data_IF_447514611935
#
_entry.id   IF_447514611935
#
_cell.length_a   1.000
_cell.length_b   1.000
_cell.length_c   1.000
_cell.angle_alpha   90.00
_cell.angle_beta   90.00
_cell.angle_gamma   90.00
#
_symmetry.space_group_name_H-M   'P 1'
#
loop_
_entity.id
_entity.type
_entity.pdbx_description
1 polymer ?
#
# COMPACT_ATOMS: atom_id res chain seq x y z
N UNK A 1 16.08 -21.70 3.15
CA UNK A 1 15.08 -20.98 4.00
C UNK A 1 15.23 -21.09 5.46
N UNK A 2 15.08 -19.44 5.37
CA UNK A 2 15.13 -18.94 6.91
C UNK A 2 13.81 -18.34 7.59
N UNK A 3 13.52 -19.01 8.87
CA UNK A 3 12.44 -18.16 9.22
C UNK A 3 12.83 -17.38 10.13
N UNK A 4 12.58 -16.16 10.64
CA UNK A 4 13.07 -15.40 11.34
C UNK A 4 11.21 -14.54 12.14
N UNK A 5 11.27 -15.75 13.35
CA UNK A 5 10.49 -15.73 14.54
C UNK A 5 10.78 -14.38 15.67
N UNK A 6 10.00 -13.40 15.53
CA UNK A 6 10.56 -12.39 16.49
C UNK A 6 9.29 -12.95 18.02
N UNK A 7 10.31 -13.22 19.09
CA UNK A 7 9.53 -13.09 20.38
C UNK A 7 9.79 -12.04 21.42
N UNK A 8 8.63 -11.77 21.97
CA UNK A 8 8.83 -10.62 22.67
C UNK A 8 8.51 -11.04 24.12
N UNK A 9 9.45 -10.49 24.99
CA UNK A 9 9.51 -11.05 26.05
C UNK A 9 8.92 -9.72 27.45
N UNK A 10 7.99 -9.35 28.11
CA UNK A 10 7.70 -9.54 28.90
C UNK A 10 7.78 -8.24 30.26
N UNK A 11 6.88 -7.57 30.73
CA UNK A 11 7.08 -6.89 31.47
C UNK A 11 8.33 -6.93 32.89
N UNK A 12 8.74 -6.29 33.65
CA UNK A 12 9.06 -5.82 34.71
C UNK A 12 8.35 -4.90 35.39
N UNK A 13 8.20 -5.66 36.18
CA UNK A 13 7.30 -4.72 38.12
C UNK A 13 8.59 -4.48 38.73
N UNK A 14 8.90 -3.03 39.01
CA UNK A 14 9.63 -2.41 40.23
C UNK A 14 8.83 -1.25 40.62
N UNK A 15 8.96 -1.23 41.86
CA UNK A 15 8.40 -0.32 42.97
C UNK A 15 9.45 0.19 43.89
N UNK A 16 9.67 1.69 43.82
CA UNK A 16 10.40 1.99 44.47
C UNK A 16 10.02 4.00 44.69
N UNK A 17 9.92 4.24 46.13
CA UNK A 17 9.78 5.25 46.56
C UNK A 17 10.27 5.90 46.57
N UNK A 18 10.25 7.49 46.47
CA UNK A 18 10.66 8.79 46.79
C UNK A 18 11.22 9.61 46.01
N UNK A 19 10.82 11.24 45.89
CA UNK A 19 11.17 11.91 44.95
C UNK A 19 10.65 12.96 44.23
N UNK A 20 9.78 14.34 45.24
CA UNK A 20 9.01 14.96 44.02
C UNK A 20 10.32 16.05 43.46
N UNK A 21 10.34 15.48 42.14
CA UNK A 21 11.13 16.74 41.35
C UNK A 21 9.68 16.68 40.30
N UNK A 22 9.38 18.48 40.31
CA UNK A 22 8.82 18.73 39.52
C UNK A 22 9.75 18.96 37.81
N UNK A 23 9.81 17.91 37.36
CA UNK A 23 10.36 18.05 36.14
C UNK A 23 9.07 18.58 35.09
N UNK A 24 8.98 19.70 34.54
CA UNK A 24 8.38 20.08 33.07
C UNK A 24 8.13 19.01 32.59
N UNK A 25 7.17 18.58 32.34
CA UNK A 25 6.48 17.30 32.21
C UNK A 25 5.94 18.88 30.82
N UNK A 26 6.73 18.39 29.78
CA UNK A 26 6.11 19.41 27.98
C UNK A 26 5.78 17.85 27.56
N UNK A 27 4.83 17.63 28.47
CA UNK A 27 3.35 16.84 27.43
C UNK A 27 3.81 17.03 26.02
N UNK A 28 4.69 16.53 25.42
CA UNK A 28 4.33 16.53 24.19
C UNK A 28 3.45 16.05 23.63
N UNK A 29 2.42 16.63 22.76
CA UNK A 29 1.20 16.27 22.47
C UNK A 29 1.71 15.87 21.49
N UNK A 30 1.85 14.17 21.18
CA UNK A 30 1.99 13.27 20.57
C UNK A 30 0.33 13.00 19.92
N UNK A 31 0.16 14.53 18.92
CA UNK A 31 -1.13 13.82 17.98
C UNK A 31 -1.14 12.60 17.69
N UNK A 32 -1.67 12.15 18.49
CA UNK A 32 -2.01 10.68 18.00
C UNK A 32 -2.33 10.02 16.21
N UNK A 33 -1.41 10.13 15.57
CA UNK A 33 -1.98 9.92 13.99
C UNK A 33 -2.80 9.23 14.06
N UNK A 34 -4.09 9.39 13.66
CA UNK A 34 -4.93 8.27 13.87
C UNK A 34 -4.73 7.99 12.37
N UNK A 35 -4.36 6.31 12.28
CA UNK A 35 -4.18 5.35 10.71
C UNK A 35 -5.81 5.24 10.19
N UNK A 36 -5.57 5.41 8.78
CA UNK A 36 -6.44 5.58 8.06
C UNK A 36 -5.90 4.08 7.18
N UNK A 37 -6.69 3.52 7.35
CA UNK A 37 -6.58 1.99 6.49
C UNK A 37 -7.28 2.32 5.18
N UNK A 38 -6.31 2.19 3.95
CA UNK A 38 -6.74 2.37 2.48
C UNK A 38 -7.43 1.29 1.76
N UNK A 39 -6.56 0.03 2.32
CA UNK A 39 -7.05 -1.45 2.07
C UNK A 39 -6.20 -2.01 3.04
N UNK A 40 -6.72 -3.57 3.63
CA UNK A 40 -5.80 -4.35 3.88
C UNK A 40 -5.89 -5.82 3.58
N UNK A 41 -7.01 -5.78 2.50
CA UNK A 41 -7.21 -6.73 1.82
C UNK A 41 -8.40 -8.04 2.91
N UNK A 42 -8.33 -8.01 4.70
CA UNK A 42 -9.33 -8.91 4.90
C UNK A 42 -10.54 -8.77 5.00
N UNK A 43 -11.61 -7.80 4.01
CA UNK A 43 -12.30 -8.19 3.86
C UNK A 43 -13.08 -8.84 2.62
N UNK A 44 -12.60 -9.14 1.70
CA UNK A 44 -13.00 -10.05 0.29
C UNK A 44 -12.78 -11.60 1.13
N UNK A 45 -13.25 -11.95 0.22
CA UNK A 45 -13.52 -13.33 -0.50
C UNK A 45 -11.67 -14.00 -0.49
N UNK A 46 -11.26 -15.14 -0.09
CA UNK A 46 -9.82 -16.05 -0.76
C UNK A 46 -10.77 -16.45 -2.41
N UNK A 47 -9.34 -15.62 -3.16
CA UNK A 47 -9.81 -16.25 -4.51
C UNK A 47 -10.93 -15.35 -5.08
N UNK A 48 -11.62 -14.35 -4.49
CA UNK A 48 -11.94 -13.49 -5.27
C UNK A 48 -11.38 -12.14 -5.85
N UNK A 49 -11.82 -11.74 -6.89
CA UNK A 49 -11.30 -10.42 -7.33
C UNK A 49 -12.14 -9.26 -6.23
N UNK A 50 -10.90 -8.29 -5.91
CA UNK A 50 -11.47 -7.31 -4.54
C UNK A 50 -12.74 -6.02 -5.68
N UNK A 51 -13.23 -6.50 -5.08
CA UNK A 51 -14.05 -5.48 -5.93
C UNK A 51 -14.38 -4.24 -5.81
N UNK A 52 -13.82 -3.22 -4.69
CA UNK A 52 -13.56 -2.01 -4.42
C UNK A 52 -12.51 -1.62 -5.52
N UNK A 53 -11.53 -2.25 -6.29
CA UNK A 53 -10.69 -2.06 -6.79
C UNK A 53 -11.07 -1.89 -8.53
N UNK A 54 -10.52 -0.67 -9.26
CA UNK A 54 -10.94 -0.43 -10.45
C UNK A 54 -9.73 0.08 -11.80
N UNK A 55 -10.01 -0.12 -13.08
CA UNK A 55 -9.10 0.06 -13.92
C UNK A 55 -9.54 1.65 -14.50
N UNK A 56 -8.81 1.89 -14.84
CA UNK A 56 -8.69 3.75 -14.80
C UNK A 56 -7.97 4.00 -15.91
N UNK A 57 -8.72 3.83 -17.11
CA UNK A 57 -7.96 4.54 -18.49
C UNK A 57 -7.68 5.96 -18.11
N UNK A 58 -9.16 6.61 -18.43
CA UNK A 58 -9.41 8.05 -18.36
C UNK A 58 -10.34 8.12 -17.26
N UNK A 59 -10.37 9.43 -17.27
CA UNK A 59 -11.90 10.13 -16.35
C UNK A 59 -12.78 9.73 -16.26
N UNK A 60 -13.25 9.49 -17.77
CA UNK A 60 -14.48 9.02 -18.51
C UNK A 60 -14.54 7.49 -18.51
N UNK A 61 -13.56 6.53 -18.54
CA UNK A 61 -12.93 5.05 -18.77
C UNK A 61 -12.67 4.50 -17.16
N UNK A 62 -13.64 4.23 -16.32
CA UNK A 62 -13.37 3.86 -15.19
C UNK A 62 -13.99 2.21 -15.16
N UNK A 63 -13.51 1.20 -14.98
CA UNK A 63 -14.06 -0.07 -14.86
C UNK A 63 -14.09 -0.84 -13.27
N UNK A 64 -14.68 -1.91 -12.67
CA UNK A 64 -14.40 -2.41 -12.30
C UNK A 64 -13.51 -3.69 -12.45
N UNK A 65 -12.25 -4.08 -11.58
CA UNK A 65 -11.48 -4.50 -11.38
C UNK A 65 -11.80 -6.16 -12.19
N UNK A 66 -13.10 -6.62 -11.46
CA UNK A 66 -13.66 -7.58 -12.30
C UNK A 66 -14.22 -8.12 -13.59
N UNK A 67 -14.70 -6.61 -13.88
CA UNK A 67 -15.18 -6.58 -15.44
C UNK A 67 -13.41 -5.86 -16.69
N UNK A 68 -12.70 -5.52 -15.98
CA UNK A 68 -11.43 -5.38 -16.48
C UNK A 68 -10.11 -6.12 -16.35
N UNK A 69 -9.88 -7.38 -16.02
CA UNK A 69 -9.10 -8.47 -16.27
C UNK A 69 -8.94 -8.92 -17.72
N UNK A 70 -8.04 -8.63 -18.52
CA UNK A 70 -7.89 -9.28 -20.09
C UNK A 70 -7.55 -10.83 -19.74
N UNK A 71 -7.06 -11.55 -21.44
CA UNK A 71 -6.48 -12.29 -21.13
C UNK A 71 -4.77 -12.44 -20.92
N UNK A 72 -4.73 -12.96 -20.08
CA UNK A 72 -2.84 -13.12 -19.46
C UNK A 72 -2.71 -12.36 -17.90
N UNK A 73 -4.19 -12.01 -17.41
CA UNK A 73 -3.95 -10.97 -16.23
C UNK A 73 -4.92 -11.93 -15.33
N UNK A 74 -4.07 -11.75 -14.25
CA UNK A 74 -4.88 -12.47 -12.41
C UNK A 74 -4.97 -10.93 -11.70
N UNK A 75 -5.85 -10.61 -11.55
CA UNK A 75 -5.92 -9.99 -9.45
C UNK A 75 -6.69 -10.55 -8.93
N UNK A 76 -6.16 -11.31 -7.97
CA UNK A 76 -6.98 -12.44 -6.91
C UNK A 76 -6.65 -12.04 -5.42
N UNK A 77 -7.73 -12.21 -4.45
CA UNK A 77 -7.40 -12.17 -2.96
C UNK A 77 -6.55 -13.52 -2.78
N UNK A 78 -5.46 -13.25 -2.31
CA UNK A 78 -4.63 -14.81 -1.43
C UNK A 78 -4.19 -14.49 0.10
N UNK A 79 -4.60 -15.84 0.88
CA UNK A 79 -3.78 -15.85 2.14
C UNK A 79 -2.87 -16.31 2.21
N UNK A 80 -1.82 -15.93 3.00
CA UNK A 80 -0.91 -16.61 3.77
C UNK A 80 -0.56 -16.13 5.21
N UNK A 81 -0.28 -17.32 6.03
CA UNK A 81 -0.05 -17.65 7.12
C UNK A 81 -1.08 -16.21 7.98
N UNK A 82 -2.28 -16.18 8.03
CA UNK A 82 -3.44 -15.60 8.23
C UNK A 82 -3.46 -14.21 7.98
N UNK A 83 -2.78 -13.87 6.85
CA UNK A 83 -2.86 -12.16 6.34
C UNK A 83 -3.52 -12.72 4.62
N UNK A 84 -4.81 -11.51 4.42
CA UNK A 84 -5.31 -11.37 3.29
C UNK A 84 -4.03 -10.81 2.89
N UNK A 85 -3.80 -10.81 1.02
CA UNK A 85 -3.25 -9.80 0.01
C UNK A 85 -4.33 -9.78 -1.38
N UNK A 86 -3.58 -8.92 -1.89
CA UNK A 86 -3.91 -9.00 -3.39
C UNK A 86 -2.32 -9.74 -3.98
N UNK A 87 -2.87 -10.44 -5.09
CA UNK A 87 -1.75 -10.55 -5.86
C UNK A 87 -2.14 -10.16 -7.26
N UNK A 88 -1.37 -9.45 -8.20
CA UNK A 88 -0.94 -9.14 -9.71
C UNK A 88 -0.32 -10.23 -10.47
N UNK A 89 -0.51 -10.69 -11.30
CA UNK A 89 -0.04 -11.33 -12.70
C UNK A 89 -0.60 -10.89 -13.76
N UNK A 90 0.39 -10.91 -14.96
CA UNK A 90 0.38 -10.21 -16.33
C UNK A 90 1.53 -10.85 -16.98
N UNK A 91 1.14 -11.21 -18.19
CA UNK A 91 1.97 -11.60 -19.11
C UNK A 91 1.70 -10.64 -20.50
N UNK A 92 3.41 -10.52 -20.92
CA UNK A 92 3.49 -9.68 -22.21
C UNK A 92 3.50 -8.61 -22.12
N UNK A 93 2.39 -7.66 -20.82
CA UNK A 93 1.70 -6.42 -20.78
C UNK A 93 1.88 -5.82 -19.04
N UNK A 94 1.13 -4.49 -19.08
CA UNK A 94 1.30 -4.05 -17.87
C UNK A 94 0.24 -4.22 -17.29
N UNK A 95 -0.55 -4.78 -15.99
CA UNK A 95 -1.30 -4.36 -15.46
C UNK A 95 -1.66 -3.20 -14.48
N UNK A 96 -2.44 -2.54 -14.25
CA UNK A 96 -2.76 -1.77 -12.99
C UNK A 96 -4.26 -1.60 -12.72
N UNK A 97 -4.26 -1.51 -11.72
CA UNK A 97 -5.77 -1.65 -11.02
C UNK A 97 -5.34 -0.11 -9.60
N UNK A 98 -6.87 0.37 -9.62
CA UNK A 98 -6.57 1.64 -8.38
C UNK A 98 -7.49 1.97 -7.94
N UNK A 99 -7.73 2.62 -6.14
CA UNK A 99 -8.65 3.47 -5.60
C UNK A 99 -8.42 4.78 -6.01
N UNK A 100 -9.85 5.77 -6.73
CA UNK A 100 -9.63 7.23 -6.38
C UNK A 100 -10.10 7.41 -5.16
N UNK A 101 -9.44 8.48 -4.59
CA UNK A 101 -9.12 9.65 -3.21
C UNK A 101 -10.85 10.46 -3.38
N UNK A 102 -11.68 10.58 -2.63
CA UNK A 102 -12.76 11.36 -2.77
C UNK A 102 -14.16 10.36 -3.48
N UNK A 103 -13.82 8.88 -3.55
CA UNK A 103 -14.79 8.14 -4.03
C UNK A 103 -14.39 6.93 -3.81
N UNK A 104 -13.72 5.82 -3.46
CA UNK A 104 -13.72 4.33 -2.93
C UNK A 104 -13.07 5.11 -1.39
N UNK A 105 -12.45 5.72 -1.62
CA UNK A 105 -11.96 6.17 0.26
C UNK A 105 -11.39 7.19 0.07
N UNK A 106 -11.32 8.29 1.60
CA UNK A 106 -11.13 9.37 1.70
C UNK A 106 -9.70 9.17 2.13
N UNK A 107 -8.75 10.29 2.22
CA UNK A 107 -7.45 10.58 2.42
C UNK A 107 -7.20 12.13 2.15
N UNK A 108 -6.28 12.65 3.08
CA UNK A 108 -6.29 13.77 3.41
C UNK A 108 -4.12 14.01 3.19
N UNK A 109 -3.30 14.58 2.82
CA UNK A 109 -2.25 14.84 2.99
C UNK A 109 -2.04 15.53 4.07
N UNK A 110 -2.64 16.79 4.32
CA UNK A 110 -2.92 17.59 5.80
C UNK A 110 -2.52 16.82 6.98
N UNK A 111 -3.48 15.64 6.70
CA UNK A 111 -3.61 15.05 8.25
C UNK A 111 -3.13 13.48 8.17
N UNK A 112 -3.16 13.15 7.35
CA UNK A 112 -2.10 11.73 6.84
C UNK A 112 -0.87 11.84 5.73
N UNK A 113 -0.16 12.49 6.36
CA UNK A 113 1.32 12.78 5.42
C UNK A 113 2.45 11.27 5.25
N UNK A 114 1.76 10.57 6.71
CA UNK A 114 2.53 9.03 6.14
C UNK A 114 1.81 7.92 5.49
N UNK A 115 2.79 7.19 4.70
CA UNK A 115 1.78 6.07 4.02
C UNK A 115 2.47 5.00 4.54
N UNK A 116 2.38 3.74 5.01
CA UNK A 116 2.54 2.75 5.09
C UNK A 116 1.88 1.44 3.89
N UNK A 117 2.52 0.64 3.53
CA UNK A 117 1.93 -0.72 2.69
C UNK A 117 3.61 -2.12 2.66
N UNK A 118 2.57 -2.58 2.43
CA UNK A 118 3.91 -4.12 2.02
C UNK A 118 3.19 -4.32 1.29
N UNK A 119 4.37 -5.12 0.17
CA UNK A 119 4.28 -5.73 -0.84
C UNK A 119 5.87 -6.65 -1.17
N UNK A 120 5.61 -7.66 -1.94
CA UNK A 120 6.78 -8.09 -2.77
C UNK A 120 6.40 -8.50 -3.74
N UNK A 121 7.89 -8.23 -4.34
CA UNK A 121 7.93 -9.04 -5.67
C UNK A 121 8.37 -10.36 -5.94
N UNK A 122 7.37 -11.74 -6.56
CA UNK A 122 8.09 -13.07 -6.48
C UNK A 122 8.93 -13.34 -7.73
N UNK A 123 8.22 -12.80 -9.02
CA UNK A 123 9.08 -12.78 -9.85
C UNK A 123 9.04 -11.53 -10.80
N UNK A 124 10.25 -10.76 -11.36
CA UNK A 124 10.44 -9.83 -12.16
C UNK A 124 10.99 -10.34 -13.73
N UNK A 125 10.28 -10.13 -14.93
CA UNK A 125 10.81 -10.02 -16.39
C UNK A 125 12.46 -10.05 -16.07
N UNK A 126 13.37 -10.68 -16.62
CA UNK A 126 14.71 -10.00 -16.89
C UNK A 126 14.82 -9.17 -17.67
N UNK A 127 15.99 -8.61 -16.79
CA UNK A 127 16.51 -7.32 -17.53
C UNK A 127 15.32 -6.00 -17.55
N UNK A 128 14.76 -5.94 -16.63
CA UNK A 128 13.32 -4.81 -16.58
C UNK A 128 14.76 -3.88 -15.98
N UNK A 129 14.15 -2.54 -16.12
CA UNK A 129 15.14 -1.20 -16.19
C UNK A 129 14.21 -0.24 -15.89
N UNK A 130 13.72 0.37 -14.87
CA UNK A 130 13.39 2.07 -14.82
C UNK A 130 14.02 2.84 -15.51
N UNK A 131 15.55 2.85 -15.48
CA UNK A 131 16.12 3.91 -15.72
C UNK A 131 16.27 4.32 -17.35
N UNK A 132 16.57 2.94 -18.44
CA UNK A 132 16.56 3.08 -19.76
C UNK A 132 15.04 2.50 -20.85
N UNK A 133 14.69 1.51 -20.16
CA UNK A 133 13.54 0.70 -20.75
C UNK A 133 11.86 1.37 -20.23
N UNK A 134 12.26 1.80 -18.98
CA UNK A 134 10.85 1.99 -18.43
C UNK A 134 9.81 1.04 -17.95
N UNK A 135 10.79 -0.15 -18.00
CA UNK A 135 10.46 -1.44 -17.00
C UNK A 135 10.54 -1.59 -15.63
N UNK A 136 9.67 -1.83 -15.07
CA UNK A 136 9.46 -1.92 -13.85
C UNK A 136 8.69 -3.81 -13.22
N UNK A 137 9.03 -4.23 -12.43
CA UNK A 137 8.38 -5.15 -12.03
C UNK A 137 7.24 -5.43 -11.78
N UNK A 138 6.86 -3.73 -11.02
CA UNK A 138 5.79 -3.34 -10.13
C UNK A 138 6.04 -1.98 -9.79
N UNK A 139 5.08 -1.33 -9.34
CA UNK A 139 5.24 -0.16 -8.73
C UNK A 139 3.62 -0.10 -7.75
N UNK A 140 4.36 1.45 -6.90
CA UNK A 140 3.18 1.99 -6.21
C UNK A 140 2.79 3.14 -6.67
N UNK A 141 1.95 3.59 -7.19
CA UNK A 141 1.51 4.95 -8.06
C UNK A 141 0.47 5.97 -6.13
N UNK A 142 0.74 6.49 -5.71
CA UNK A 142 0.30 7.48 -4.83
C UNK A 142 0.22 8.96 -5.75
N UNK A 143 -0.98 9.09 -6.31
CA UNK A 143 -1.47 10.54 -6.92
C UNK A 143 -2.50 11.53 -5.40
N UNK A 144 -1.50 12.64 -5.24
CA UNK A 144 -2.06 13.55 -4.17
C UNK A 144 -2.77 14.98 -4.97
N UNK A 145 -2.59 15.49 -6.08
CA UNK A 145 -2.96 16.49 -5.98
C UNK A 145 -2.68 16.46 -7.65
N UNK A 146 -3.06 17.84 -8.05
CA UNK A 146 -2.35 18.79 -9.56
C UNK A 146 -1.30 19.59 -9.20
N UNK A 147 -0.76 20.17 -9.93
CA UNK A 147 0.07 21.30 -10.42
C UNK A 147 -0.94 22.63 -10.88
N UNK A 148 -0.43 23.24 -11.23
CA UNK A 148 -1.25 24.43 -11.67
C UNK A 148 -1.34 24.58 -13.19
N UNK A 149 -0.88 24.12 -14.13
CA UNK A 149 -1.27 23.55 -15.01
C UNK A 149 -2.61 22.12 -15.05
N UNK A 150 -2.99 21.35 -13.97
CA UNK A 150 -3.42 20.46 -14.20
C UNK A 150 -2.94 18.93 -13.95
N UNK A 151 -1.34 19.19 -14.04
CA UNK A 151 -0.55 17.58 -14.25
C UNK A 151 -0.45 17.41 -13.04
N UNK A 152 -0.99 15.78 -12.81
CA UNK A 152 -0.90 15.42 -11.49
C UNK A 152 0.29 15.27 -11.03
N UNK A 153 0.12 15.09 -9.72
CA UNK A 153 1.23 15.05 -8.75
C UNK A 153 1.64 14.16 -8.00
N UNK A 154 2.52 13.04 -8.36
CA UNK A 154 2.49 11.27 -7.93
C UNK A 154 3.59 11.42 -7.22
N UNK A 155 3.69 10.13 -6.62
CA UNK A 155 5.08 9.73 -5.95
C UNK A 155 4.50 8.28 -6.54
N UNK A 156 5.74 8.06 -7.29
CA UNK A 156 5.97 6.03 -7.68
C UNK A 156 6.86 5.44 -7.51
N UNK A 157 6.71 4.49 -6.64
CA UNK A 157 7.81 3.48 -5.78
C UNK A 157 7.88 2.02 -6.89
N UNK A 158 8.88 2.38 -7.46
CA UNK A 158 9.58 1.08 -8.25
C UNK A 158 10.05 0.33 -7.48
N UNK A 159 9.65 -0.97 -8.06
CA UNK A 159 10.89 -2.41 -7.94
C UNK A 159 11.20 -2.92 -9.17
N UNK A 160 12.51 -2.88 -10.02
CA UNK A 160 12.63 -3.33 -10.60
C UNK A 160 14.35 -4.43 -10.55
N UNK A 161 14.56 -5.02 -11.82
CA UNK A 161 15.32 -6.11 -11.62
C UNK A 161 16.94 -5.26 -11.65
N UNK A 162 16.89 -4.35 -12.21
CA UNK A 162 17.86 -3.31 -12.66
C UNK A 162 17.97 -1.78 -12.61
#
# INVERSE_FOLDING_TARGET
MTRLLFVLPWIATGFLLGGLRSLNAHAQERTAFSTRVVDDFERYEVNSIPNRWLRVESRNEVRPAEDAIESGERFEILEEDDNQFVRLYTEGEYIRFSLRNGEEFEWRLKTHPRLAWRWRALELPEEASEKDKNDTGGAVYVTFGQDWLGRPKSIKYTYSSS
#
